data_IF_195634125962
#
_entry.id   IF_195634125962
#
_cell.length_a   1.000
_cell.length_b   1.000
_cell.length_c   1.000
_cell.angle_alpha   90.00
_cell.angle_beta   90.00
_cell.angle_gamma   90.00
#
_symmetry.space_group_name_H-M   'P 1'
#
loop_
_entity.id
_entity.type
_entity.pdbx_description
1 polymer ?
#
# COMPACT_ATOMS: atom_id res chain seq x y z
N UNK A 1 3.64 -2.82 -22.98
CA UNK A 1 4.07 -2.20 -22.27
C UNK A 1 3.35 -2.32 -20.53
N UNK A 2 4.06 -2.33 -19.55
CA UNK A 2 3.76 -2.52 -18.74
C UNK A 2 2.75 -1.48 -18.16
N UNK A 3 1.36 -2.44 -16.91
CA UNK A 3 0.65 -1.37 -16.38
C UNK A 3 1.32 -0.74 -15.54
N UNK A 4 0.52 0.75 -15.54
CA UNK A 4 0.47 1.53 -14.64
C UNK A 4 0.31 1.12 -13.12
N UNK A 5 1.63 1.17 -12.17
CA UNK A 5 1.58 0.88 -10.88
C UNK A 5 0.75 2.08 -10.11
N UNK A 6 -0.03 2.03 -9.27
CA UNK A 6 -1.16 2.50 -9.03
C UNK A 6 -0.75 2.46 -7.27
N UNK A 7 -0.87 3.99 -6.87
CA UNK A 7 -0.66 3.82 -5.64
C UNK A 7 -2.23 4.50 -4.84
N UNK A 8 -2.36 3.76 -3.60
CA UNK A 8 -3.20 4.81 -2.56
C UNK A 8 -2.62 5.30 -1.42
N UNK A 9 -2.70 6.61 -2.13
CA UNK A 9 -2.33 7.68 -0.71
C UNK A 9 -3.48 8.08 0.27
N UNK A 10 -2.94 7.35 1.65
CA UNK A 10 -3.78 8.05 2.28
C UNK A 10 -3.31 9.08 3.60
N UNK A 11 -3.63 10.55 3.58
CA UNK A 11 -2.95 11.42 4.34
C UNK A 11 -3.81 12.52 4.31
N UNK A 12 -4.38 13.23 5.82
CA UNK A 12 -5.08 13.83 5.91
C UNK A 12 -4.76 15.51 5.43
N UNK A 13 -3.59 15.63 5.48
CA UNK A 13 -2.76 17.16 5.21
C UNK A 13 -2.93 16.95 3.54
N UNK A 14 -4.11 18.09 2.81
CA UNK A 14 -4.15 18.38 1.49
C UNK A 14 -2.94 18.73 0.72
N UNK A 15 -2.14 19.30 1.33
CA UNK A 15 -0.81 19.74 1.00
C UNK A 15 -0.20 18.70 0.41
N UNK A 16 0.40 18.23 1.38
CA UNK A 16 0.85 16.61 1.57
C UNK A 16 0.50 15.54 0.17
N UNK A 17 -0.90 15.81 0.21
CA UNK A 17 -1.86 14.52 -0.84
C UNK A 17 -1.42 15.41 -2.11
N UNK A 18 -1.32 16.65 -2.31
CA UNK A 18 -1.00 17.53 -3.34
C UNK A 18 0.28 17.26 -4.06
N UNK A 19 1.63 17.69 -3.41
CA UNK A 19 2.41 17.37 -3.52
C UNK A 19 3.48 15.99 -3.84
N UNK A 20 3.03 14.74 -3.10
CA UNK A 20 3.31 13.93 -3.21
C UNK A 20 2.71 13.02 -4.28
N UNK A 21 1.59 13.66 -4.44
CA UNK A 21 0.91 12.88 -5.64
C UNK A 21 1.24 12.92 -7.10
N UNK A 22 1.75 14.57 -6.91
CA UNK A 22 2.42 15.00 -7.88
C UNK A 22 3.96 14.75 -8.36
N UNK A 23 4.79 14.61 -7.22
CA UNK A 23 6.18 13.57 -7.75
C UNK A 23 5.99 12.55 -7.83
N UNK A 24 5.19 11.71 -7.13
CA UNK A 24 4.66 9.96 -7.98
C UNK A 24 4.00 9.96 -9.22
N UNK A 25 3.34 11.04 -9.28
CA UNK A 25 2.57 10.80 -11.05
C UNK A 25 4.63 11.14 -12.00
N UNK A 26 4.68 11.87 -11.40
CA UNK A 26 6.19 12.08 -12.36
C UNK A 26 7.06 11.23 -12.20
N UNK A 27 6.80 10.27 -11.44
CA UNK A 27 7.98 8.94 -11.56
C UNK A 27 7.67 7.53 -12.07
N UNK A 28 5.85 7.95 -12.60
CA UNK A 28 5.47 6.99 -13.88
C UNK A 28 4.38 6.44 -12.43
N UNK A 29 4.25 6.71 -11.54
CA UNK A 29 2.83 6.27 -10.91
C UNK A 29 1.68 6.64 -11.21
N UNK A 30 0.48 6.12 -11.04
CA UNK A 30 -0.60 6.60 -10.92
C UNK A 30 -1.08 7.00 -9.28
N UNK A 31 -1.94 7.24 -9.51
CA UNK A 31 -2.12 7.84 -7.82
C UNK A 31 -3.40 8.22 -7.61
N UNK A 32 -3.86 7.51 -6.70
CA UNK A 32 -5.42 7.97 -5.95
C UNK A 32 -5.28 8.51 -4.39
N UNK A 33 -5.72 9.60 -4.40
CA UNK A 33 -5.19 9.75 -2.67
C UNK A 33 -7.05 10.23 -2.08
N UNK A 34 -6.78 9.67 -0.78
CA UNK A 34 -7.83 9.88 0.31
C UNK A 34 -7.92 11.01 1.75
N UNK A 35 -8.36 11.16 2.14
CA UNK A 35 -8.47 12.59 2.64
C UNK A 35 -7.78 11.83 4.49
N UNK A 36 -8.64 10.33 4.27
CA UNK A 36 -8.51 9.94 5.84
C UNK A 36 -8.70 8.84 6.13
N UNK A 37 -8.80 7.44 7.08
CA UNK A 37 -8.91 6.43 7.24
C UNK A 37 -10.13 6.08 6.75
N UNK A 38 -10.65 6.42 6.89
CA UNK A 38 -12.13 6.28 6.91
C UNK A 38 -13.01 5.93 5.70
N UNK A 39 -12.47 7.24 4.95
CA UNK A 39 -12.97 7.29 4.18
C UNK A 39 -12.36 6.39 2.83
N UNK A 40 -10.60 6.15 3.39
CA UNK A 40 -10.29 4.80 2.47
C UNK A 40 -10.36 3.84 2.50
N UNK A 41 -11.43 3.07 3.72
CA UNK A 41 -11.51 2.43 4.00
C UNK A 41 -12.95 1.61 3.73
N UNK A 42 -14.00 2.51 3.63
CA UNK A 42 -14.99 2.53 2.94
C UNK A 42 -15.09 2.32 1.41
N UNK A 43 -13.83 2.34 0.97
CA UNK A 43 -13.62 1.99 -1.12
C UNK A 43 -12.81 0.59 -0.85
N UNK A 44 -12.11 0.65 0.58
CA UNK A 44 -11.06 -0.39 0.84
C UNK A 44 -11.01 -2.02 -0.48
N UNK A 45 -12.08 -3.19 0.07
CA UNK A 45 -12.34 -3.98 -0.63
C UNK A 45 -12.52 -3.64 -2.27
N UNK A 46 -13.02 -2.83 -2.56
CA UNK A 46 -12.91 -2.53 -3.84
C UNK A 46 -12.43 -1.86 -4.66
N UNK A 47 -10.78 -1.47 -3.73
CA UNK A 47 -10.01 -0.67 -4.16
C UNK A 47 -8.85 -1.40 -5.44
N UNK A 48 -8.56 -1.28 -6.57
CA UNK A 48 -7.61 -1.97 -7.63
C UNK A 48 -6.49 -2.02 -6.95
N UNK A 49 -5.75 -3.30 -7.66
CA UNK A 49 -4.28 -3.89 -6.80
C UNK A 49 -3.63 -2.69 -7.18
N UNK A 50 -2.68 -2.35 -6.15
CA UNK A 50 -1.70 -1.56 -6.09
C UNK A 50 -1.08 -1.34 -4.70
N UNK A 51 -0.39 -0.71 -4.15
CA UNK A 51 0.38 -0.51 -2.95
C UNK A 51 -0.37 0.73 -2.19
N UNK A 52 -0.45 0.44 -0.80
CA UNK A 52 -1.05 1.87 0.23
C UNK A 52 -0.24 2.38 0.82
N UNK A 53 0.39 3.64 0.52
CA UNK A 53 0.66 4.77 1.25
C UNK A 53 0.28 5.09 2.66
N UNK A 54 0.35 5.26 3.29
CA UNK A 54 0.09 5.36 4.28
C UNK A 54 0.27 6.13 5.34
N UNK A 55 0.09 7.26 5.74
CA UNK A 55 0.51 8.17 6.94
C UNK A 55 0.09 7.91 7.88
N UNK A 56 0.56 7.39 9.11
CA UNK A 56 0.43 7.21 10.74
C UNK A 56 -0.35 8.05 11.17
N UNK A 57 0.58 9.38 11.08
CA UNK A 57 -0.12 10.22 12.01
C UNK A 57 -1.73 11.41 11.43
N UNK A 58 -2.99 10.48 11.46
CA UNK A 58 -3.98 11.45 11.06
C UNK A 58 -5.17 11.19 12.24
N UNK A 59 -5.86 12.33 11.97
CA UNK A 59 -7.08 12.44 13.45
C UNK A 59 -8.14 11.35 12.88
N UNK A 60 -8.54 10.93 14.08
CA UNK A 60 -9.70 9.80 14.28
C UNK A 60 -9.46 8.80 13.90
N UNK A 61 -8.70 8.61 12.93
CA UNK A 61 -7.98 7.08 13.10
C UNK A 61 -7.13 7.02 12.24
N UNK A 62 -5.83 6.72 13.09
CA UNK A 62 -4.15 6.76 12.34
C UNK A 62 -3.74 5.89 11.86
N UNK A 63 -2.89 5.21 11.52
CA UNK A 63 -2.41 4.56 9.88
C UNK A 63 -2.60 3.06 10.68
N UNK A 64 -1.84 3.35 12.23
CA UNK A 64 -2.26 1.69 12.49
C UNK A 64 -3.10 1.08 12.44
N UNK A 65 -4.40 1.98 13.07
CA UNK A 65 -5.63 1.42 13.03
C UNK A 65 -5.98 1.18 11.75
N UNK A 66 -5.87 1.83 11.00
CA UNK A 66 -5.86 1.69 9.47
C UNK A 66 -5.69 0.04 9.34
N UNK A 67 -4.05 -0.30 9.54
CA UNK A 67 -3.76 -1.62 9.20
C UNK A 67 -4.17 -2.53 9.71
N UNK A 68 -5.00 -2.30 10.96
CA UNK A 68 -5.51 -3.19 11.49
C UNK A 68 -6.82 -3.69 10.95
N UNK A 69 -7.77 -2.88 10.78
CA UNK A 69 -8.89 -2.49 10.00
C UNK A 69 -8.56 -3.21 8.14
N UNK A 70 -7.48 -3.20 7.89
CA UNK A 70 -7.09 -3.65 6.44
C UNK A 70 -6.91 -5.09 6.85
N UNK A 71 -6.43 -5.94 7.94
CA UNK A 71 -5.81 -6.98 8.31
C UNK A 71 -7.43 -7.90 8.53
N UNK A 72 -8.36 -7.42 9.26
CA UNK A 72 -9.57 -7.88 9.66
C UNK A 72 -10.32 -8.04 8.16
N UNK A 73 -10.28 -7.17 7.42
CA UNK A 73 -11.02 -7.42 6.31
C UNK A 73 -10.26 -8.30 4.87
N UNK A 74 -9.50 -8.48 5.39
CA UNK A 74 -8.71 -9.42 4.71
C UNK A 74 -7.98 -9.21 3.46
N UNK A 75 -7.43 -7.89 3.45
CA UNK A 75 -7.54 -6.87 2.19
C UNK A 75 -5.34 -7.43 2.22
N UNK A 76 -4.90 -7.28 1.32
CA UNK A 76 -3.54 -8.44 1.39
C UNK A 76 -2.67 -6.99 0.39
N UNK A 77 -2.86 -5.82 0.08
CA UNK A 77 -1.97 -5.08 -0.71
C UNK A 77 -1.06 -4.58 0.46
N UNK A 78 -0.10 -4.32 -0.45
CA UNK A 78 1.16 -3.88 0.30
C UNK A 78 1.09 -2.76 1.19
N UNK A 79 1.68 -2.76 2.11
CA UNK A 79 1.33 -1.00 2.86
C UNK A 79 2.77 -0.77 3.23
N UNK A 80 3.51 0.71 2.89
CA UNK A 80 4.15 0.97 3.22
C UNK A 80 4.01 2.62 3.85
N UNK A 81 4.17 2.53 5.43
CA UNK A 81 3.62 3.95 6.37
C UNK A 81 4.85 4.77 6.46
N UNK A 82 3.80 6.16 6.30
CA UNK A 82 4.60 7.19 6.66
C UNK A 82 4.77 7.52 8.12
N UNK A 83 5.90 7.72 8.91
CA UNK A 83 6.13 7.89 10.03
C UNK A 83 7.25 9.35 10.23
N UNK A 84 6.79 9.48 11.84
CA UNK A 84 7.15 11.11 11.75
C UNK A 84 8.82 10.95 12.40
N UNK A 85 9.81 11.84 12.26
CA UNK A 85 11.18 11.56 12.31
C UNK A 85 11.08 11.13 14.09
N UNK A 86 12.33 10.17 13.90
CA UNK A 86 12.41 9.29 15.05
C UNK A 86 11.69 8.29 15.62
N UNK A 87 10.56 8.29 15.07
CA UNK A 87 9.21 7.43 15.40
C UNK A 87 9.58 5.95 15.58
N UNK A 88 10.18 4.86 15.94
CA UNK A 88 10.97 4.49 15.64
C UNK A 88 9.77 2.90 16.31
N UNK A 89 8.80 3.39 17.98
CA UNK A 89 8.28 2.73 18.09
C UNK A 89 7.06 2.34 17.04
N UNK A 90 6.70 3.36 16.54
CA UNK A 90 5.38 3.52 15.48
C UNK A 90 6.11 2.91 14.26
N UNK A 91 7.17 2.56 13.98
CA UNK A 91 7.86 1.60 13.00
C UNK A 91 7.98 0.31 13.05
N UNK A 92 8.20 0.50 14.31
CA UNK A 92 8.19 -1.01 14.71
C UNK A 92 6.75 -1.85 14.44
N UNK A 93 5.47 -1.10 14.88
CA UNK A 93 4.77 -1.36 15.27
C UNK A 93 3.82 -1.54 14.10
N UNK A 94 4.02 -0.86 12.94
CA UNK A 94 3.41 -1.12 11.57
C UNK A 94 4.23 -1.82 10.98
N UNK A 95 5.58 -2.60 11.23
CA UNK A 95 6.39 -3.77 10.15
C UNK A 95 5.51 -4.53 10.91
N UNK A 96 5.35 -5.06 12.66
CA UNK A 96 4.77 -6.29 13.00
C UNK A 96 3.67 -6.68 12.27
N UNK A 97 2.47 -5.49 12.16
CA UNK A 97 1.05 -5.36 11.70
C UNK A 97 1.12 -5.82 10.33
N UNK A 98 2.71 -6.05 9.80
CA UNK A 98 2.44 -6.35 8.07
C UNK A 98 3.02 -5.43 7.23
N UNK A 99 3.02 -4.19 7.61
CA UNK A 99 3.73 -3.43 6.45
C UNK A 99 4.97 -3.31 6.19
N UNK A 100 4.92 -3.56 4.36
CA UNK A 100 6.03 -3.96 3.81
C UNK A 100 7.31 -3.20 4.04
N UNK A 101 7.02 -1.90 4.38
CA UNK A 101 8.33 -0.91 4.90
C UNK A 101 7.75 -0.02 5.57
N UNK A 102 8.98 1.14 6.09
CA UNK A 102 8.10 2.36 6.58
C UNK A 102 9.27 3.80 5.93
N UNK A 103 8.55 4.96 6.10
CA UNK A 103 9.28 5.86 5.38
C UNK A 103 9.67 7.21 6.18
N UNK A 104 10.64 7.60 6.61
CA UNK A 104 10.42 8.37 7.82
C UNK A 104 10.33 9.70 7.15
N UNK A 105 9.21 10.58 7.61
CA UNK A 105 9.46 12.31 7.22
C UNK A 105 10.16 13.14 8.01
N UNK A 106 11.01 13.92 7.38
CA UNK A 106 10.92 13.93 6.07
C UNK A 106 11.85 13.39 5.16
N UNK A 107 11.01 12.60 3.62
CA UNK A 107 11.65 11.83 2.87
C UNK A 107 12.65 12.45 2.11
N UNK A 108 13.21 11.69 1.06
CA UNK A 108 13.92 12.15 -0.10
C UNK A 108 12.98 11.22 -1.10
N UNK A 109 12.78 12.00 -2.15
CA UNK A 109 11.95 11.06 -3.08
C UNK A 109 12.45 9.69 -3.70
N UNK A 110 14.03 9.53 -4.10
CA UNK A 110 14.44 8.40 -3.68
C UNK A 110 13.97 7.70 -2.68
N UNK A 111 14.45 7.85 -1.85
CA UNK A 111 13.82 6.75 -0.63
C UNK A 111 12.28 6.22 -0.76
N UNK A 112 11.53 6.68 -1.29
CA UNK A 112 10.17 6.68 -0.66
C UNK A 112 10.20 6.26 -2.38
N UNK A 113 10.71 6.31 -3.65
CA UNK A 113 10.59 5.58 -4.92
C UNK A 113 11.13 4.22 -4.73
N UNK A 114 11.64 4.06 -3.84
CA UNK A 114 12.79 2.59 -4.21
C UNK A 114 11.62 1.80 -3.16
N UNK A 115 11.51 2.11 -1.78
CA UNK A 115 10.59 1.86 -0.78
C UNK A 115 9.26 1.28 -1.87
N UNK A 116 8.52 2.00 -2.46
CA UNK A 116 7.40 1.94 -3.58
C UNK A 116 7.86 0.50 -4.55
N UNK A 117 9.22 1.21 -4.90
CA UNK A 117 9.50 -0.14 -6.11
C UNK A 117 9.66 -1.89 -5.70
N UNK A 118 10.48 -1.55 -3.95
CA UNK A 118 10.13 -2.98 -4.05
C UNK A 118 8.88 -3.63 -3.54
N UNK A 119 7.97 -3.04 -2.85
CA UNK A 119 6.44 -2.75 -2.97
C UNK A 119 5.87 -3.42 -3.68
N UNK A 120 6.32 -2.70 -5.35
CA UNK A 120 5.67 -3.22 -6.46
C UNK A 120 6.14 -4.55 -6.62
N UNK A 121 7.63 -5.01 -6.84
CA UNK A 121 7.99 -5.90 -6.86
C UNK A 121 7.34 -7.18 -6.07
N UNK A 122 7.31 -6.96 -4.81
CA UNK A 122 6.64 -8.29 -4.18
C UNK A 122 5.14 -8.39 -4.60
N UNK A 123 4.52 -7.35 -4.64
CA UNK A 123 3.11 -7.78 -5.40
C UNK A 123 2.59 -8.54 -6.47
N UNK A 124 3.86 -7.61 -7.58
CA UNK A 124 4.17 -8.56 -9.14
C UNK A 124 4.18 -9.95 -8.67
N UNK A 125 5.82 -10.08 -7.93
CA UNK A 125 6.15 -11.65 -7.68
C UNK A 125 4.88 -12.54 -7.57
N UNK A 126 4.45 -12.04 -6.48
CA UNK A 126 3.24 -12.73 -5.51
C UNK A 126 2.16 -12.92 -6.30
N UNK A 127 1.89 -12.10 -7.45
CA UNK A 127 0.54 -12.19 -8.08
C UNK A 127 0.64 -13.45 -9.27
N UNK A 128 2.08 -13.70 -9.84
CA UNK A 128 2.72 -13.95 -10.69
C UNK A 128 2.86 -15.53 -10.04
N UNK A 129 3.52 -15.61 -8.63
CA UNK A 129 3.36 -17.06 -8.03
C UNK A 129 2.28 -17.41 -8.25
N UNK A 130 1.00 -16.40 -7.71
CA UNK A 130 -0.17 -17.03 -7.74
C UNK A 130 -0.70 -17.37 -9.12
N UNK A 131 -0.57 -16.98 -9.80
CA UNK A 131 -0.97 -17.47 -11.58
C UNK A 131 -0.46 -18.82 -11.54
N UNK A 132 0.96 -19.04 -11.55
CA UNK A 132 1.60 -20.45 -11.55
C UNK A 132 1.23 -21.54 -10.93
N UNK A 133 0.80 -21.19 -9.41
CA UNK A 133 0.38 -21.98 -8.72
C UNK A 133 -1.13 -22.63 -9.07
N UNK A 134 -1.91 -21.98 -9.56
CA UNK A 134 -3.47 -21.88 -9.83
C UNK A 134 -3.37 -22.96 -11.53
N UNK A 135 -2.28 -22.54 -12.00
CA UNK A 135 -1.85 -23.54 -13.26
C UNK A 135 -1.64 -25.22 -12.69
N UNK A 136 -1.23 -25.09 -11.73
CA UNK A 136 -0.52 -26.51 -11.38
C UNK A 136 -1.71 -27.18 -10.82
N UNK A 137 -2.70 -26.22 -10.26
CA UNK A 137 -3.35 -26.96 -9.08
C UNK A 137 -4.66 -27.41 -10.81
N UNK A 138 -4.65 -25.84 -11.02
CA UNK A 138 -6.15 -26.09 -12.23
C UNK A 138 -5.85 -26.90 -13.30
N UNK A 139 -5.08 -27.87 -13.63
CA UNK A 139 -5.20 -29.03 -14.09
C UNK A 139 -5.58 -30.15 -13.30
N UNK A 140 -5.50 -30.31 -12.31
CA UNK A 140 -6.69 -31.12 -10.90
C UNK A 140 -7.85 -30.54 -10.76
N UNK A 141 -7.49 -29.04 -10.77
CA UNK A 141 -9.36 -28.84 -9.39
C UNK A 141 -10.09 -27.69 -10.75
N UNK A 142 -9.31 -27.96 -12.05
CA UNK A 142 -10.41 -27.46 -13.40
C UNK A 142 -11.02 -28.65 -13.71
N UNK A 143 -11.09 -29.45 -13.25
CA UNK A 143 -11.71 -30.71 -13.48
C UNK A 143 -12.75 -30.98 -12.83
N UNK A 144 -12.50 -30.13 -11.49
CA UNK A 144 -14.21 -30.05 -10.52
C UNK A 144 -14.26 -28.45 -10.43
N UNK A 145 -15.90 -28.35 -10.54
CA UNK A 145 -16.12 -27.09 -10.68
C UNK A 145 -15.70 -26.20 -9.27
N UNK A 146 -15.09 -25.03 -9.37
CA UNK A 146 -15.26 -24.19 -8.07
C UNK A 146 -16.23 -23.07 -7.64
#
# INVERSE_FOLDING_TARGET
>A
MSETRLIHLVDDDEAVRHSASFMLRHAGFSVKTYADGVIFLESAQQAALGCILLDVQMPHMDGLEVQQRLNALGISLPVIVLTGHGDVEVAVKAMKAGAVDFVEKPYEKQTLIAALTRAFERLEARSHKDVLTDEAKGRIERLTPR
#
